data_IF_497347275407
#
_entry.id   IF_497347275407
#
_cell.length_a   1.000
_cell.length_b   1.000
_cell.length_c   1.000
_cell.angle_alpha   90.00
_cell.angle_beta   90.00
_cell.angle_gamma   90.00
#
_symmetry.space_group_name_H-M   'P 1'
#
loop_
_entity.id
_entity.type
_entity.pdbx_description
1 polymer ?
#
# COMPACT_ATOMS: atom_id res chain seq x y z
N UNK A 1 9.86 17.79 0.19
CA UNK A 1 7.92 17.98 1.51
C UNK A 1 8.72 16.45 2.32
N UNK A 2 8.99 16.48 3.35
CA UNK A 2 9.02 15.37 4.23
C UNK A 2 8.29 15.50 5.25
N UNK A 3 7.10 14.17 5.34
CA UNK A 3 6.03 13.63 6.05
C UNK A 3 5.93 12.35 6.59
N UNK A 4 5.10 12.17 7.94
CA UNK A 4 4.82 10.61 8.25
C UNK A 4 3.20 10.49 8.14
N UNK A 5 3.62 8.77 7.90
CA UNK A 5 1.79 8.29 7.26
C UNK A 5 1.78 8.73 6.01
N UNK A 6 1.46 7.61 5.08
CA UNK A 6 0.73 7.59 3.98
C UNK A 6 1.98 6.93 2.85
N UNK A 7 2.86 6.10 3.53
CA UNK A 7 4.44 5.80 2.32
C UNK A 7 3.18 5.24 1.17
N UNK A 8 4.20 6.10 0.15
CA UNK A 8 3.75 4.90 -0.86
C UNK A 8 5.33 5.20 -2.13
N UNK A 9 5.63 4.95 -2.57
CA UNK A 9 7.09 5.31 -4.03
C UNK A 9 6.66 4.48 -4.53
N UNK A 10 6.55 5.27 -5.77
CA UNK A 10 6.87 4.38 -7.01
C UNK A 10 8.47 4.56 -7.71
N UNK A 11 8.71 3.18 -8.25
CA UNK A 11 10.09 2.71 -7.96
C UNK A 11 9.75 2.38 -9.95
N UNK A 12 10.24 2.70 -10.67
CA UNK A 12 10.34 3.01 -12.61
C UNK A 12 11.94 2.18 -12.58
N UNK A 13 12.20 0.97 -12.88
CA UNK A 13 13.10 0.40 -13.20
C UNK A 13 13.36 0.96 -15.07
N UNK A 14 15.15 0.86 -15.05
CA UNK A 14 15.52 1.12 -16.85
C UNK A 14 15.09 0.06 -17.39
N UNK A 15 14.01 -1.52 -17.39
CA UNK A 15 13.77 -2.34 -17.84
C UNK A 15 12.34 -2.10 -18.07
N UNK A 16 11.68 -0.77 -17.37
CA UNK A 16 10.41 -0.44 -17.65
C UNK A 16 9.32 -1.17 -16.45
N UNK A 17 9.84 -1.82 -15.80
CA UNK A 17 9.01 -2.22 -14.51
C UNK A 17 8.59 -1.21 -13.56
N UNK A 18 7.67 -1.05 -13.05
CA UNK A 18 6.87 -0.07 -12.21
C UNK A 18 5.91 -0.91 -11.01
N UNK A 19 7.48 -0.85 -9.55
CA UNK A 19 7.03 -1.43 -8.55
C UNK A 19 6.81 -0.36 -7.77
N UNK A 20 5.51 -0.46 -6.77
CA UNK A 20 4.98 0.27 -5.92
C UNK A 20 5.71 -0.47 -4.65
N UNK A 21 6.20 0.64 -3.69
CA UNK A 21 6.87 0.37 -2.34
C UNK A 21 5.63 0.90 -1.51
N UNK A 22 5.12 0.28 -0.55
CA UNK A 22 4.00 0.09 0.29
C UNK A 22 3.02 1.31 -0.27
N UNK A 23 1.54 0.90 -0.54
CA UNK A 23 0.78 2.29 -0.29
C UNK A 23 -0.34 2.34 1.42
N UNK A 24 0.08 2.92 1.91
CA UNK A 24 -0.14 2.82 3.46
C UNK A 24 -1.35 4.65 3.67
N UNK A 25 -1.87 4.98 4.58
CA UNK A 25 -2.95 5.76 4.83
C UNK A 25 -2.13 6.86 6.34
N UNK A 26 -2.57 7.77 6.12
CA UNK A 26 -2.46 8.60 7.52
C UNK A 26 -3.71 8.81 8.17
N UNK A 27 -3.70 8.04 9.47
CA UNK A 27 -4.57 8.22 10.09
C UNK A 27 -4.77 9.62 11.09
N UNK A 28 -5.49 10.70 11.09
CA UNK A 28 -5.15 12.02 12.03
C UNK A 28 -6.58 12.00 12.42
N UNK A 29 -7.21 13.25 12.45
CA UNK A 29 -8.15 13.95 12.44
C UNK A 29 -9.40 13.51 11.06
N UNK A 30 -8.90 13.29 10.50
CA UNK A 30 -8.80 12.63 8.70
C UNK A 30 -8.18 11.83 8.66
N UNK A 31 -8.58 10.50 7.59
CA UNK A 31 -7.89 9.52 6.59
C UNK A 31 -7.58 10.55 5.65
N UNK A 32 -6.39 10.35 5.63
CA UNK A 32 -5.91 10.86 3.89
C UNK A 32 -5.36 9.85 3.10
N UNK A 33 -4.68 10.06 2.32
CA UNK A 33 -4.92 9.05 1.22
C UNK A 33 -3.66 9.17 0.52
N UNK A 34 -2.65 8.10 0.44
CA UNK A 34 -1.66 8.51 -0.49
C UNK A 34 -1.59 8.95 -2.08
N UNK A 35 -0.23 9.59 -2.38
CA UNK A 35 -0.17 9.98 -3.82
C UNK A 35 -1.26 8.79 -4.78
N UNK A 36 -2.03 9.26 -5.96
CA UNK A 36 -2.85 8.49 -6.85
C UNK A 36 -1.96 7.78 -7.40
N UNK A 37 -1.99 6.58 -7.65
CA UNK A 37 -1.11 5.47 -8.63
C UNK A 37 -2.26 4.63 -9.18
N UNK A 38 -2.38 4.16 -10.43
CA UNK A 38 -2.74 3.71 -11.40
C UNK A 38 -2.99 2.27 -10.99
N UNK A 39 -3.61 1.56 -10.38
CA UNK A 39 -3.20 0.22 -10.19
C UNK A 39 -2.76 -1.03 -11.47
N UNK A 40 -3.65 -0.56 -12.83
CA UNK A 40 -3.13 -1.09 -14.09
C UNK A 40 -1.66 -1.03 -14.39
N UNK A 41 -1.31 -0.21 -14.14
CA UNK A 41 0.20 0.42 -14.20
C UNK A 41 1.53 -0.14 -13.20
N UNK A 42 0.85 -0.79 -12.47
CA UNK A 42 1.99 -1.33 -11.75
C UNK A 42 2.06 -3.28 -11.71
N UNK A 43 3.40 -2.94 -12.03
CA UNK A 43 3.96 -4.62 -12.12
C UNK A 43 3.75 -5.58 -10.60
N UNK A 44 4.08 -4.94 -9.61
CA UNK A 44 4.23 -5.19 -8.37
C UNK A 44 4.01 -4.46 -7.63
N UNK A 45 3.59 -5.03 -6.11
CA UNK A 45 3.63 -3.76 -5.07
C UNK A 45 4.51 -4.45 -3.75
N UNK A 46 5.33 -3.90 -3.10
CA UNK A 46 5.72 -4.75 -2.25
C UNK A 46 5.76 -3.74 -0.90
N UNK A 47 5.36 -5.03 0.19
CA UNK A 47 5.02 -3.84 1.47
C UNK A 47 6.22 -4.38 2.61
N UNK A 48 6.56 -3.09 3.33
CA UNK A 48 7.53 -3.31 3.91
C UNK A 48 7.06 -4.05 5.27
N UNK A 49 5.99 -3.71 5.91
CA UNK A 49 5.84 -4.20 7.54
C UNK A 49 4.14 -4.11 7.10
N UNK A 50 3.25 -4.22 8.48
CA UNK A 50 1.73 -4.38 8.62
C UNK A 50 1.13 -3.13 8.93
N UNK A 51 2.10 -2.14 8.96
CA UNK A 51 0.96 -0.72 9.56
C UNK A 51 0.07 -0.32 8.64
N UNK A 52 -0.57 0.94 9.17
CA UNK A 52 -1.81 1.21 8.33
C UNK A 52 -0.95 2.08 7.35
N UNK A 53 -0.17 2.55 8.00
CA UNK A 53 0.83 3.97 7.30
C UNK A 53 1.48 3.07 6.48
N UNK A 54 1.52 2.34 6.20
CA UNK A 54 1.94 1.43 4.91
C UNK A 54 1.34 0.25 4.06
N UNK A 55 0.32 -0.15 4.64
CA UNK A 55 -0.79 -1.20 4.15
C UNK A 55 -2.32 -0.29 3.79
N UNK A 56 -2.83 0.55 4.23
CA UNK A 56 -3.94 0.88 4.88
C UNK A 56 -4.81 1.42 3.40
N UNK A 57 -3.69 1.50 2.42
CA UNK A 57 -4.73 2.03 1.17
C UNK A 57 -4.64 1.21 0.44
N UNK A 58 -3.34 -0.28 0.42
CA UNK A 58 -3.63 -1.48 0.10
C UNK A 58 -4.78 -1.99 -0.93
N UNK A 59 -5.76 -2.19 -0.14
CA UNK A 59 -7.09 -2.78 -0.08
C UNK A 59 -7.88 -2.00 -1.88
N UNK A 60 -7.53 -0.35 -2.03
CA UNK A 60 -8.22 0.41 -3.07
C UNK A 60 -7.28 -0.40 -4.68
N UNK A 61 -5.98 -0.52 -4.46
CA UNK A 61 -4.90 -1.45 -5.63
C UNK A 61 -5.60 -2.57 -6.18
N UNK A 62 -6.77 -3.30 -5.25
CA UNK A 62 -6.93 -4.73 -5.21
C UNK A 62 -8.89 -4.28 -6.12
N UNK A 63 -9.50 -2.97 -5.87
CA UNK A 63 -10.65 -2.80 -6.24
C UNK A 63 -10.74 -2.84 -8.05
N UNK A 64 -9.84 -2.33 -8.40
CA UNK A 64 -9.23 -1.19 -9.95
C UNK A 64 -8.45 -1.99 -10.38
N UNK A 65 -7.65 -2.91 -9.78
CA UNK A 65 -6.70 -3.90 -10.42
C UNK A 65 -6.39 -4.94 -9.82
N UNK A 66 -5.29 -5.52 -10.28
CA UNK A 66 -4.60 -7.08 -9.25
C UNK A 66 -3.40 -7.24 -9.46
N UNK A 67 -2.80 -6.11 -9.72
CA UNK A 67 -0.64 -6.42 -9.14
C UNK A 67 0.03 -7.03 -8.50
N UNK A 68 0.64 -7.83 -8.30
CA UNK A 68 1.09 -8.77 -7.39
C UNK A 68 1.68 -7.75 -6.03
N UNK A 69 0.92 -8.87 -5.32
CA UNK A 69 1.53 -8.13 -3.84
C UNK A 69 2.95 -8.69 -3.41
N UNK A 70 3.80 -8.55 -2.68
CA UNK A 70 4.83 -9.14 -2.11
C UNK A 70 4.98 -8.47 -0.80
N UNK A 71 5.26 -9.69 0.56
CA UNK A 71 5.25 -9.52 1.76
C UNK A 71 5.87 -10.45 2.30
N UNK A 72 6.72 -10.46 3.98
CA UNK A 72 6.41 -11.13 4.49
C UNK A 72 5.51 -12.06 4.85
N UNK A 73 5.67 -13.55 5.42
CA UNK A 73 4.43 -14.03 6.03
C UNK A 73 3.56 -13.34 7.40
N UNK A 74 4.57 -13.13 8.17
CA UNK A 74 4.26 -12.31 9.32
C UNK A 74 3.41 -11.39 8.82
N UNK A 75 3.97 -10.18 7.98
CA UNK A 75 3.40 -9.17 7.24
C UNK A 75 2.42 -9.02 6.92
N UNK A 76 1.92 -10.34 6.05
CA UNK A 76 0.65 -10.46 5.88
C UNK A 76 -0.33 -10.87 6.74
N UNK A 77 -0.34 -11.78 7.63
CA UNK A 77 -1.22 -11.89 8.79
C UNK A 77 -1.55 -11.03 9.82
N UNK A 78 -0.70 -10.20 9.79
CA UNK A 78 -0.60 -8.54 10.93
C UNK A 78 -1.51 -7.41 9.88
N UNK A 79 -1.48 -7.32 8.90
CA UNK A 79 -2.10 -6.42 7.82
C UNK A 79 -3.51 -6.92 7.93
N UNK A 80 -3.62 -8.30 7.47
CA UNK A 80 -4.98 -8.82 7.42
C UNK A 80 -5.98 -8.30 8.84
N UNK A 81 -5.42 -8.65 10.01
CA UNK A 81 -6.52 -8.26 11.26
C UNK A 81 -6.34 -6.85 11.38
N UNK A 82 -5.27 -5.94 11.06
CA UNK A 82 -5.18 -4.42 11.34
C UNK A 82 -6.24 -3.89 9.61
N UNK A 83 -5.88 -4.55 8.71
CA UNK A 83 -7.55 -3.92 7.81
C UNK A 83 -8.63 -4.56 7.55
N UNK A 84 -9.11 -5.51 8.01
CA UNK A 84 -10.12 -5.50 9.04
C UNK A 84 -10.99 -4.65 10.06
N UNK A 85 -10.20 -4.65 10.98
CA UNK A 85 -10.21 -3.67 12.21
C UNK A 85 -10.72 -2.17 11.33
N UNK A 86 -9.68 -1.53 10.51
CA UNK A 86 -9.43 -0.57 10.34
C UNK A 86 -11.07 -0.19 9.26
N UNK A 87 -11.96 -1.51 8.38
CA UNK A 87 -12.55 -1.75 7.21
C UNK A 87 -13.82 -1.73 8.14
N UNK A 88 -13.96 -2.44 9.58
CA UNK A 88 -14.85 -2.76 10.62
C UNK A 88 -15.80 -3.91 9.69
N UNK A 89 -15.08 -4.98 9.61
CA UNK A 89 -15.22 -6.36 8.87
C UNK A 89 -14.91 -7.26 9.90
#
# INVERSE_FOLDING_TARGET
MREVGRSAILVKTAGGARILLDYGVKVDDKVMMPGHVSPRDLDAVLISHAHLDHVGAVPLLLVSGAPKIFATESTVRQAEVLLKDMLKL
#
